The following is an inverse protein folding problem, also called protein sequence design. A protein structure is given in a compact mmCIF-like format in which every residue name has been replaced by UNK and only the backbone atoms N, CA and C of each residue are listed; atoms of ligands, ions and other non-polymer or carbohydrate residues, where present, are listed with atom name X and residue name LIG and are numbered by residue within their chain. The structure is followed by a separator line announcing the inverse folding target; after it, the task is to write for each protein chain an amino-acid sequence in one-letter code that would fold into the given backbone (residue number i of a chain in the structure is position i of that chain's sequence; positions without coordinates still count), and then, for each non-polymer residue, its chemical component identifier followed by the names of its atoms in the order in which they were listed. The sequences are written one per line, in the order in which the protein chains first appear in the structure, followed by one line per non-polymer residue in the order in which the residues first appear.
data_IF_867930296745
#
_entry.id   IF_867930296745
#
_cell.length_a   1.000
_cell.length_b   1.000
_cell.length_c   1.000
_cell.angle_alpha   90.00
_cell.angle_beta   90.00
_cell.angle_gamma   90.00
#
_symmetry.space_group_name_H-M   'P 1'
#
loop_
_entity.id
_entity.type
_entity.pdbx_description
1 polymer ?
#
# COMPACT_ATOMS: atom_id res chain seq x y z
N UNK A 1 -14.05 -15.93 -18.00
CA UNK A 1 -13.68 -15.74 -19.98
C UNK A 1 -13.20 -14.46 -20.05
N UNK A 2 -11.83 -14.76 -20.52
CA UNK A 2 -10.89 -14.12 -20.59
C UNK A 2 -11.33 -12.87 -21.66
N UNK A 3 -11.50 -11.64 -21.37
CA UNK A 3 -12.15 -10.62 -22.63
C UNK A 3 -10.75 -10.73 -23.15
N UNK A 4 -10.43 -10.91 -24.78
CA UNK A 4 -9.37 -11.21 -25.57
C UNK A 4 -8.80 -9.56 -25.47
N UNK A 5 -7.81 -9.33 -25.31
CA UNK A 5 -7.13 -7.76 -25.65
C UNK A 5 -5.66 -8.31 -26.80
N UNK A 6 -6.46 -7.48 -27.82
CA UNK A 6 -5.96 -7.83 -28.93
C UNK A 6 -4.64 -7.40 -28.91
N UNK A 7 -4.45 -6.19 -28.47
CA UNK A 7 -3.01 -5.58 -28.19
C UNK A 7 -1.51 -6.76 -26.87
N UNK A 8 -2.34 -7.42 -25.88
CA UNK A 8 -1.71 -8.15 -24.71
C UNK A 8 -1.08 -9.17 -25.80
N UNK A 9 -1.84 -9.78 -26.51
CA UNK A 9 -2.36 -11.34 -27.41
C UNK A 9 -0.82 -10.94 -28.37
N UNK A 10 -0.72 -9.52 -29.07
CA UNK A 10 0.19 -9.38 -30.05
C UNK A 10 1.47 -9.05 -29.33
N UNK A 11 1.66 -8.82 -28.06
CA UNK A 11 2.89 -8.23 -27.67
C UNK A 11 3.54 -9.23 -26.71
N UNK A 12 2.94 -10.62 -26.77
CA UNK A 12 3.47 -11.87 -25.90
C UNK A 12 3.45 -12.52 -27.68
N UNK A 13 3.00 -12.64 -28.64
CA UNK A 13 3.81 -13.46 -29.87
C UNK A 13 4.77 -12.49 -30.53
N UNK A 14 5.30 -11.47 -30.15
CA UNK A 14 6.54 -11.08 -30.08
C UNK A 14 7.41 -10.57 -29.16
N UNK A 15 6.77 -11.56 -28.27
CA UNK A 15 8.22 -11.54 -27.00
C UNK A 15 9.07 -12.24 -26.78
N UNK A 16 10.58 -12.08 -26.92
CA UNK A 16 11.70 -12.88 -27.17
C UNK A 16 11.45 -13.98 -26.19
N UNK A 17 11.87 -15.29 -26.95
CA UNK A 17 12.03 -16.07 -26.22
C UNK A 17 12.29 -16.40 -23.92
N UNK A 18 11.58 -16.88 -23.34
CA UNK A 18 11.72 -16.41 -21.55
C UNK A 18 13.82 -17.50 -21.74
N UNK A 19 13.71 -18.45 -22.06
CA UNK A 19 14.75 -19.21 -22.44
C UNK A 19 16.07 -17.89 -22.51
N UNK A 20 16.23 -17.35 -24.14
CA UNK A 20 16.95 -16.43 -24.51
C UNK A 20 17.22 -15.18 -23.66
N UNK A 21 16.16 -14.63 -22.93
CA UNK A 21 16.49 -13.50 -21.94
C UNK A 21 16.90 -13.98 -20.17
N UNK A 22 16.86 -15.30 -20.08
CA UNK A 22 17.26 -15.99 -19.35
C UNK A 22 18.85 -15.93 -19.45
N UNK A 23 19.48 -16.41 -20.82
CA UNK A 23 20.77 -16.32 -20.87
C UNK A 23 21.21 -14.81 -21.09
N UNK A 24 21.10 -14.49 -21.59
CA UNK A 24 21.18 -12.82 -21.56
C UNK A 24 21.16 -12.10 -19.79
N UNK A 25 19.88 -11.97 -19.14
CA UNK A 25 20.07 -11.81 -17.85
C UNK A 25 21.20 -12.35 -17.59
N UNK A 26 21.55 -13.48 -17.40
CA UNK A 26 22.54 -13.89 -16.65
C UNK A 26 24.04 -13.84 -17.00
N UNK A 27 24.24 -13.78 -18.60
CA UNK A 27 25.70 -13.38 -18.94
C UNK A 27 25.67 -11.43 -18.82
N UNK A 28 24.73 -10.95 -18.74
CA UNK A 28 24.77 -9.41 -18.48
C UNK A 28 24.94 -9.11 -16.96
N UNK A 29 24.73 -10.14 -16.16
CA UNK A 29 25.04 -10.10 -14.06
C UNK A 29 26.52 -10.79 -14.09
N UNK A 30 27.05 -11.49 -14.45
CA UNK A 30 28.24 -11.80 -14.48
C UNK A 30 29.64 -11.37 -15.55
N UNK A 31 28.81 -10.60 -16.64
CA UNK A 31 29.76 -9.83 -17.87
C UNK A 31 30.73 -10.87 -18.28
N UNK A 32 30.02 -12.24 -18.40
CA UNK A 32 30.74 -13.01 -19.15
C UNK A 32 29.49 -14.84 -18.99
N UNK A 33 30.20 -14.69 -20.57
CA UNK A 33 29.05 -16.28 -21.16
C UNK A 33 29.68 -17.68 -20.52
N UNK A 34 30.61 -17.51 -20.58
CA UNK A 34 31.54 -19.23 -19.27
C UNK A 34 30.48 -19.05 -17.80
N UNK A 35 30.71 -17.77 -17.53
CA UNK A 35 30.11 -17.82 -16.00
C UNK A 35 28.77 -18.22 -16.07
N UNK A 36 28.12 -17.43 -17.02
CA UNK A 36 26.19 -17.62 -17.67
C UNK A 36 26.15 -19.40 -17.74
N UNK A 37 27.43 -19.70 -18.27
CA UNK A 37 26.82 -20.97 -18.66
C UNK A 37 26.89 -21.52 -17.71
N UNK A 38 27.63 -21.82 -16.71
CA UNK A 38 28.48 -22.67 -14.93
C UNK A 38 27.01 -22.48 -14.27
N UNK A 39 26.33 -21.28 -14.42
CA UNK A 39 25.09 -21.25 -13.44
C UNK A 39 24.00 -21.55 -13.70
N UNK A 40 23.40 -21.79 -15.62
CA UNK A 40 22.86 -21.95 -15.93
C UNK A 40 22.94 -23.60 -16.33
N UNK A 41 23.79 -24.42 -16.13
CA UNK A 41 24.35 -25.22 -16.39
C UNK A 41 24.04 -25.75 -17.72
N UNK A 42 24.57 -24.96 -18.93
CA UNK A 42 24.88 -25.27 -20.09
C UNK A 42 25.94 -25.17 -20.65
N UNK A 43 26.47 -25.29 -22.01
CA UNK A 43 27.67 -24.44 -22.52
C UNK A 43 27.91 -23.46 -23.02
N UNK A 44 29.25 -22.96 -22.78
CA UNK A 44 28.98 -21.42 -23.30
C UNK A 44 28.82 -21.25 -24.49
N UNK A 45 28.93 -21.94 -25.53
CA UNK A 45 28.03 -22.63 -27.13
C UNK A 45 26.82 -22.20 -26.74
N UNK A 46 25.78 -22.54 -26.21
CA UNK A 46 24.71 -22.74 -26.09
C UNK A 46 24.27 -21.10 -25.81
N UNK A 47 24.89 -20.13 -24.60
CA UNK A 47 24.63 -19.41 -24.19
C UNK A 47 24.82 -17.97 -25.22
N UNK A 48 26.16 -18.36 -25.87
CA UNK A 48 26.45 -17.39 -27.36
C UNK A 48 25.28 -17.42 -28.17
N UNK A 49 24.77 -18.82 -29.08
CA UNK A 49 23.71 -19.14 -29.66
C UNK A 49 22.37 -18.21 -29.04
N UNK A 50 22.02 -18.60 -27.87
CA UNK A 50 20.51 -17.75 -27.32
C UNK A 50 20.86 -16.65 -27.38
N UNK A 51 21.56 -16.19 -27.14
CA UNK A 51 21.73 -14.43 -27.27
C UNK A 51 22.26 -13.85 -28.45
N UNK A 52 22.71 -14.20 -29.25
CA UNK A 52 22.70 -13.80 -31.33
C UNK A 52 21.27 -14.20 -31.05
N UNK A 53 20.19 -15.20 -31.21
CA UNK A 53 19.27 -15.78 -31.63
C UNK A 53 17.99 -14.13 -30.89
N UNK A 54 18.50 -13.47 -29.97
CA UNK A 54 18.08 -12.38 -29.03
C UNK A 54 18.49 -11.36 -30.22
N UNK A 55 19.61 -11.19 -30.48
CA UNK A 55 19.81 -10.15 -30.68
C UNK A 55 19.63 -9.73 -32.05
N UNK A 56 19.12 -11.02 -33.00
CA UNK A 56 18.95 -11.30 -34.54
C UNK A 56 17.29 -10.81 -34.50
N UNK A 57 16.88 -11.28 -33.44
CA UNK A 57 15.02 -10.95 -33.57
C UNK A 57 14.71 -9.37 -33.03
N UNK A 58 15.79 -8.58 -32.37
CA UNK A 58 15.49 -7.55 -31.84
C UNK A 58 16.17 -6.54 -32.92
N UNK A 59 17.11 -7.11 -34.08
CA UNK A 59 17.96 -6.22 -34.52
C UNK A 59 18.40 -5.45 -34.22
N UNK A 60 19.51 -5.41 -33.34
CA UNK A 60 20.20 -4.82 -32.07
C UNK A 60 21.28 -5.53 -31.31
N UNK A 61 22.61 -4.58 -31.22
CA UNK A 61 22.90 -5.60 -30.78
C UNK A 61 23.27 -5.10 -28.90
N UNK A 62 23.24 -6.32 -27.82
CA UNK A 62 23.37 -6.19 -26.17
C UNK A 62 24.17 -6.23 -25.87
N UNK A 63 25.14 -6.68 -26.40
CA UNK A 63 26.41 -6.19 -25.54
C UNK A 63 27.61 -5.67 -26.86
N UNK A 64 28.39 -5.15 -26.15
CA UNK A 64 29.84 -5.02 -27.00
C UNK A 64 31.03 -5.62 -26.04
N UNK A 65 32.11 -5.86 -27.17
CA UNK A 65 32.99 -6.85 -26.88
C UNK A 65 34.10 -5.76 -26.65
N UNK A 66 34.62 -5.78 -25.47
CA UNK A 66 35.79 -4.83 -24.91
C UNK A 66 37.14 -5.95 -25.04
N UNK A 67 37.54 -6.55 -25.84
CA UNK A 67 38.92 -7.47 -24.98
C UNK A 67 38.17 -8.90 -25.02
N UNK A 68 38.90 -9.03 -24.08
CA UNK A 68 38.56 -10.48 -23.00
C UNK A 68 36.86 -10.36 -22.26
N UNK A 69 36.52 -8.92 -22.07
CA UNK A 69 35.71 -8.78 -20.93
C UNK A 69 33.52 -8.32 -22.35
N UNK A 70 32.82 -8.95 -21.66
CA UNK A 70 31.59 -8.53 -22.38
C UNK A 70 31.33 -7.35 -21.63
N UNK A 71 30.44 -6.51 -22.47
CA UNK A 71 29.55 -4.99 -21.32
C UNK A 71 28.06 -5.17 -22.18
N UNK A 72 27.36 -4.46 -21.92
CA UNK A 72 26.02 -4.60 -21.98
C UNK A 72 26.29 -3.12 -22.84
N UNK A 73 24.88 -2.80 -24.53
CA UNK A 73 24.96 -1.89 -25.18
C UNK A 73 23.83 -0.75 -24.31
N UNK A 74 23.67 -0.03 -24.83
CA UNK A 74 22.57 1.09 -24.32
C UNK A 74 21.43 0.63 -24.27
N UNK A 75 20.79 -0.11 -25.36
CA UNK A 75 20.52 -0.97 -25.80
C UNK A 75 19.93 -2.24 -24.77
N UNK A 76 21.28 -3.05 -24.93
CA UNK A 76 21.13 -4.14 -23.53
C UNK A 76 20.81 -3.66 -22.14
N UNK A 77 21.16 -2.05 -21.72
CA UNK A 77 21.04 -1.79 -20.39
C UNK A 77 19.54 -1.59 -20.14
N UNK A 78 18.82 -1.09 -20.91
CA UNK A 78 17.47 -0.67 -21.32
C UNK A 78 16.77 -2.42 -20.87
N UNK A 79 17.16 -3.01 -21.93
CA UNK A 79 16.64 -4.51 -21.80
C UNK A 79 16.67 -5.49 -20.59
N UNK A 80 17.88 -5.25 -19.99
CA UNK A 80 18.43 -5.89 -18.80
C UNK A 80 17.63 -5.51 -17.51
N UNK A 81 17.42 -4.04 -17.11
CA UNK A 81 16.63 -3.98 -16.37
C UNK A 81 14.78 -4.06 -16.22
N UNK A 82 14.36 -4.31 -17.84
CA UNK A 82 12.82 -4.69 -17.67
C UNK A 82 13.09 -6.39 -17.42
N UNK A 83 14.10 -6.98 -18.07
CA UNK A 83 14.26 -8.45 -17.95
C UNK A 83 14.38 -9.26 -16.76
N UNK A 84 15.69 -8.35 -15.87
CA UNK A 84 15.88 -8.95 -14.47
C UNK A 84 14.79 -9.06 -13.81
N UNK A 85 14.21 -7.85 -13.87
CA UNK A 85 12.86 -7.47 -12.76
C UNK A 85 11.77 -8.43 -13.29
N UNK A 86 11.49 -9.24 -14.25
CA UNK A 86 10.41 -9.54 -15.15
C UNK A 86 10.87 -11.25 -14.34
N UNK A 87 12.13 -11.48 -14.83
CA UNK A 87 12.96 -12.94 -14.47
C UNK A 87 12.92 -13.20 -12.86
N UNK A 88 13.37 -12.38 -12.34
CA UNK A 88 12.63 -12.51 -10.62
C UNK A 88 11.59 -12.82 -10.12
N UNK A 89 10.28 -12.00 -10.56
CA UNK A 89 9.45 -12.05 -10.11
C UNK A 89 8.52 -13.50 -10.75
N UNK A 90 8.99 -14.00 -11.79
CA UNK A 90 9.26 -15.64 -11.99
C UNK A 90 9.33 -16.40 -11.41
N UNK A 91 10.74 -16.32 -10.63
CA UNK A 91 11.59 -16.97 -10.14
C UNK A 91 10.39 -17.49 -8.98
N UNK A 92 10.06 -16.19 -8.84
CA UNK A 92 9.87 -16.28 -7.27
C UNK A 92 8.17 -16.79 -6.68
N UNK A 93 7.32 -16.60 -7.98
CA UNK A 93 6.31 -17.06 -8.32
C UNK A 93 6.31 -18.98 -8.83
N UNK A 94 7.19 -18.74 -9.26
CA UNK A 94 7.82 -20.73 -9.25
C UNK A 94 8.26 -21.03 -7.86
N UNK A 95 8.87 -20.50 -7.24
CA UNK A 95 8.86 -21.19 -5.98
C UNK A 95 8.11 -20.53 -4.96
N UNK A 96 7.54 -19.64 -5.02
CA UNK A 96 5.83 -19.89 -4.03
C UNK A 96 4.72 -20.94 -4.12
N UNK A 97 4.88 -21.51 -6.01
CA UNK A 97 4.08 -22.54 -6.36
C UNK A 97 4.70 -24.13 -5.64
N UNK A 98 6.00 -24.33 -5.47
CA UNK A 98 6.78 -25.29 -5.25
C UNK A 98 6.56 -25.08 -3.90
N UNK A 99 6.70 -24.05 -2.75
CA UNK A 99 6.35 -24.07 -1.75
C UNK A 99 4.83 -24.22 -1.34
N UNK A 100 4.11 -25.24 -1.53
CA UNK A 100 3.05 -25.66 -1.29
C UNK A 100 2.70 -25.15 -0.28
N UNK A 101 2.95 -24.52 0.55
CA UNK A 101 2.79 -23.86 1.97
C UNK A 101 1.16 -23.83 2.36
N UNK A 102 0.70 -24.90 2.71
CA UNK A 102 -1.08 -24.62 3.05
C UNK A 102 -1.25 -23.57 4.36
N UNK A 103 0.01 -22.93 5.01
CA UNK A 103 -0.34 -22.11 5.64
C UNK A 103 -0.20 -21.09 5.47
N UNK A 104 -0.15 -20.85 4.15
CA UNK A 104 0.22 -19.23 3.82
C UNK A 104 -0.98 -18.44 3.29
N UNK A 105 -1.15 -17.32 3.91
CA UNK A 105 -1.96 -16.30 3.46
C UNK A 105 -1.68 -14.44 2.87
N UNK A 106 -1.79 -14.77 1.76
CA UNK A 106 -1.65 -13.40 1.54
C UNK A 106 -3.09 -12.06 1.75
N UNK A 107 -2.64 -10.96 2.38
CA UNK A 107 -3.02 -9.88 2.91
C UNK A 107 -2.71 -8.66 1.85
N UNK A 108 -3.74 -8.08 1.02
CA UNK A 108 -3.72 -6.66 0.53
C UNK A 108 -4.30 -5.67 0.77
N UNK A 109 -3.50 -4.46 1.87
CA UNK A 109 -3.63 -3.52 2.10
C UNK A 109 -2.88 -1.84 1.77
N UNK A 110 -3.82 -0.71 2.17
CA UNK A 110 -3.00 0.24 1.96
C UNK A 110 -1.59 0.55 2.18
N UNK A 111 -1.13 1.09 1.95
CA UNK A 111 0.42 1.57 2.32
C UNK A 111 0.61 2.18 4.36
N UNK A 112 -0.70 3.04 4.20
CA UNK A 112 -0.82 3.32 5.37
C UNK A 112 -1.52 2.54 6.55
N UNK A 113 -2.49 1.88 6.29
CA UNK A 113 -2.98 0.71 7.02
C UNK A 113 -2.40 -0.42 7.46
N UNK A 114 -1.04 -0.79 6.48
CA UNK A 114 -0.01 -1.59 6.92
C UNK A 114 1.06 -1.25 7.62
N UNK A 115 1.20 0.75 7.70
CA UNK A 115 2.20 1.22 8.22
C UNK A 115 1.77 1.85 9.94
N UNK A 116 0.31 2.07 9.89
CA UNK A 116 0.13 2.53 10.95
C UNK A 116 -0.84 2.00 11.55
N UNK A 117 -1.78 0.83 11.48
CA UNK A 117 -2.55 -0.01 11.93
C UNK A 117 -2.22 -1.35 12.29
N UNK A 118 -1.90 -2.29 11.05
CA UNK A 118 -1.69 -3.42 11.21
C UNK A 118 -0.01 -4.29 11.54
N UNK A 119 0.90 -3.55 10.95
CA UNK A 119 2.18 -3.16 11.87
C UNK A 119 2.13 -3.40 13.29
N UNK A 120 2.05 -2.86 14.29
CA UNK A 120 1.89 -2.73 15.27
C UNK A 120 1.19 -4.03 16.10
N UNK A 121 0.32 -4.84 15.53
CA UNK A 121 -0.88 -6.02 15.73
C UNK A 121 -0.10 -7.06 15.51
N UNK A 122 1.10 -7.09 14.42
CA UNK A 122 1.37 -8.49 13.47
C UNK A 122 2.15 -9.24 15.29
N UNK A 123 2.98 -8.84 15.62
CA UNK A 123 3.77 -9.02 16.98
C UNK A 123 2.51 -10.06 17.65
N UNK A 124 1.18 -9.81 18.00
CA UNK A 124 0.60 -10.53 18.78
C UNK A 124 0.15 -11.47 17.73
N UNK A 125 -0.59 -11.37 16.46
CA UNK A 125 -0.80 -12.11 16.11
C UNK A 125 0.15 -13.13 15.70
N UNK A 126 1.28 -13.44 15.43
CA UNK A 126 2.35 -14.07 15.39
C UNK A 126 2.19 -14.95 16.21
N UNK A 127 2.46 -14.59 17.32
CA UNK A 127 2.36 -15.09 18.91
C UNK A 127 1.09 -16.25 18.93
N UNK A 128 0.44 -15.55 18.51
CA UNK A 128 -1.13 -16.44 18.62
C UNK A 128 -0.94 -17.66 17.66
N UNK A 129 -0.79 -17.33 16.61
CA UNK A 129 -1.15 -17.81 15.19
C UNK A 129 0.54 -18.51 14.66
N UNK A 130 1.77 -18.77 15.45
CA UNK A 130 2.80 -19.36 14.76
C UNK A 130 2.97 -19.89 13.38
N UNK A 131 1.90 -20.64 13.31
CA UNK A 131 1.96 -21.54 12.19
C UNK A 131 1.56 -21.09 10.51
N UNK A 132 0.62 -19.78 10.87
CA UNK A 132 0.50 -19.00 9.91
C UNK A 132 1.69 -18.05 9.04
N UNK A 133 2.01 -18.58 7.88
CA UNK A 133 2.93 -17.21 7.11
C UNK A 133 2.07 -16.20 6.83
N UNK A 134 2.09 -15.42 6.81
CA UNK A 134 1.47 -13.96 6.32
C UNK A 134 2.60 -13.44 5.61
N UNK A 135 2.13 -13.27 3.87
CA UNK A 135 2.21 -12.33 3.45
C UNK A 135 1.61 -10.98 3.10
N UNK A 136 2.26 -9.93 3.45
CA UNK A 136 1.55 -8.25 2.97
C UNK A 136 1.75 -7.96 2.10
N UNK A 137 0.74 -7.56 0.86
CA UNK A 137 0.66 -6.84 -0.31
C UNK A 137 0.53 -5.32 0.36
N UNK A 138 1.17 -4.40 -0.54
CA UNK A 138 0.77 -3.15 0.42
C UNK A 138 0.57 -2.05 -1.12
N UNK A 139 -0.62 -1.96 -1.89
CA UNK A 139 -1.10 -1.36 -2.65
C UNK A 139 -2.04 0.00 -2.62
N UNK A 140 -1.82 1.13 -3.61
CA UNK A 140 -2.73 2.12 -3.25
C UNK A 140 -4.44 1.72 -4.59
N UNK A 141 -3.87 1.35 -5.29
CA UNK A 141 -4.47 0.49 -6.52
C UNK A 141 -4.98 -1.55 -6.93
N UNK A 142 -6.01 -0.72 -5.68
CA UNK A 142 -6.57 -2.29 -5.37
C UNK A 142 -7.63 -2.82 -6.71
N UNK A 143 -7.74 -1.98 -7.76
CA UNK A 143 -8.72 -2.30 -8.59
C UNK A 143 -7.68 -2.76 -10.15
N UNK A 144 -6.76 -2.35 -10.13
CA UNK A 144 -5.46 -2.96 -11.22
C UNK A 144 -4.61 -4.21 -10.51
N UNK A 145 -5.00 -4.73 -9.17
CA UNK A 145 -4.43 -5.97 -9.04
C UNK A 145 -4.82 -6.90 -9.92
N UNK A 146 -3.58 -7.63 -11.05
CA UNK A 146 -3.52 -8.65 -11.66
C UNK A 146 -4.21 -9.58 -11.51
N UNK A 147 -5.01 -10.66 -12.14
CA UNK A 147 -5.59 -11.81 -12.01
C UNK A 147 -4.74 -13.00 -11.89
N UNK A 148 -3.42 -12.56 -11.74
CA UNK A 148 -2.21 -13.45 -11.52
C UNK A 148 -1.92 -13.26 -9.71
N UNK A 149 -2.33 -12.37 -9.28
CA UNK A 149 -1.94 -11.49 -8.40
C UNK A 149 -2.87 -11.46 -7.07
N UNK A 150 -3.95 -12.60 -7.33
CA UNK A 150 -5.50 -12.28 -6.14
C UNK A 150 -4.81 -12.78 -4.59
N UNK A 151 -5.08 -11.84 -3.77
CA UNK A 151 -4.49 -11.89 -2.55
C UNK A 151 -5.87 -12.86 -2.06
N UNK A 152 -5.82 -13.43 -0.83
CA UNK A 152 -6.65 -14.25 0.04
C UNK A 152 -7.71 -12.86 0.82
N UNK A 153 -7.19 -12.04 1.05
CA UNK A 153 -7.60 -11.08 1.26
C UNK A 153 -7.71 -9.65 1.32
N UNK A 154 -8.62 -8.49 0.90
CA UNK A 154 -8.18 -6.90 0.05
C UNK A 154 -9.04 -6.45 1.51
N UNK A 155 -8.11 -5.68 2.35
CA UNK A 155 -8.81 -4.93 3.08
C UNK A 155 -8.96 -2.76 2.77
N UNK A 156 -9.95 -2.69 2.67
CA UNK A 156 -9.91 -1.30 1.69
C UNK A 156 -11.23 -0.25 2.10
N UNK A 157 -11.15 0.57 1.59
CA UNK A 157 -12.08 1.69 1.90
C UNK A 157 -13.43 1.46 0.63
N UNK A 158 -12.63 0.85 -0.68
CA UNK A 158 -13.38 1.10 -1.70
C UNK A 158 -13.46 -0.46 -2.36
N UNK A 159 -14.84 -1.13 -1.67
CA UNK A 159 -14.89 -2.26 -2.31
C UNK A 159 -15.18 -2.33 -3.60
N UNK A 160 -14.88 -3.64 -4.26
CA UNK A 160 -15.74 -4.23 -5.75
C UNK A 160 -17.00 -4.34 -5.79
N UNK A 161 -17.51 -3.73 -6.79
CA UNK A 161 -19.00 -4.09 -7.19
C UNK A 161 -19.32 -5.05 -7.91
N UNK A 162 -18.25 -6.22 -7.89
CA UNK A 162 -18.12 -7.33 -9.18
C UNK A 162 -19.07 -8.43 -8.19
N UNK A 163 -19.97 -9.11 -7.94
CA UNK A 163 -20.75 -10.34 -7.57
C UNK A 163 -19.83 -11.32 -7.25
N UNK A 164 -18.66 -11.35 -7.87
CA UNK A 164 -17.62 -12.36 -7.44
C UNK A 164 -16.95 -12.36 -6.17
N UNK A 165 -17.01 -11.05 -5.41
CA UNK A 165 -16.51 -10.98 -4.06
C UNK A 165 -17.45 -11.00 -2.86
N UNK A 166 -17.05 -10.99 -1.80
CA UNK A 166 -17.75 -11.67 -0.49
C UNK A 166 -17.25 -10.43 0.56
N UNK A 167 -17.90 -9.34 0.90
CA UNK A 167 -17.66 -7.42 1.36
C UNK A 167 -17.87 -7.36 2.53
N UNK A 168 -17.18 -7.30 3.42
CA UNK A 168 -17.70 -7.70 4.78
C UNK A 168 -17.26 -6.29 5.68
N UNK A 169 -18.09 -5.46 6.44
CA UNK A 169 -17.78 -4.32 6.80
C UNK A 169 -16.88 -4.49 7.99
N UNK A 170 -15.52 -3.69 8.23
CA UNK A 170 -14.67 -3.75 10.15
C UNK A 170 -15.33 -2.78 10.77
N UNK A 171 -15.28 -1.58 10.08
CA UNK A 171 -15.30 -0.41 10.78
C UNK A 171 -15.58 0.58 10.38
N UNK A 172 -16.26 1.51 11.00
CA UNK A 172 -16.50 3.16 10.03
C UNK A 172 -15.47 4.14 10.73
N UNK A 173 -15.57 4.63 9.87
CA UNK A 173 -14.41 6.08 9.77
C UNK A 173 -14.99 7.28 10.97
N UNK A 174 -13.92 7.22 12.07
CA UNK A 174 -13.72 8.37 12.60
C UNK A 174 -12.95 9.11 12.24
N UNK A 175 -13.03 10.88 12.75
CA UNK A 175 -11.20 11.62 12.08
C UNK A 175 -12.25 12.26 13.26
N UNK A 176 -10.99 13.18 13.66
CA UNK A 176 -10.74 13.86 14.49
C UNK A 176 -9.31 15.19 14.42
N UNK A 177 -9.03 16.40 15.15
CA UNK A 177 -8.10 16.56 15.08
C UNK A 177 -7.23 16.47 16.05
N UNK A 178 -5.99 16.32 15.52
CA UNK A 178 -4.62 15.82 16.52
C UNK A 178 -3.00 16.72 16.36
N UNK A 179 -2.62 17.12 17.26
CA UNK A 179 -1.31 17.58 17.13
C UNK A 179 -0.51 16.97 18.34
N UNK A 180 0.59 17.30 18.38
CA UNK A 180 1.66 16.69 19.22
C UNK A 180 1.59 17.73 20.59
N UNK A 181 1.79 17.17 21.69
CA UNK A 181 1.81 17.88 22.99
C UNK A 181 2.33 19.37 23.10
N UNK A 182 3.69 19.37 22.69
CA UNK A 182 4.37 20.44 22.54
C UNK A 182 3.50 21.95 21.45
N UNK A 183 3.27 21.33 20.29
CA UNK A 183 2.03 21.86 19.65
C UNK A 183 1.20 22.56 20.43
N UNK A 184 0.60 21.85 20.96
CA UNK A 184 -0.61 22.43 21.89
C UNK A 184 -0.37 23.75 22.74
N UNK A 185 0.93 22.87 23.63
CA UNK A 185 1.32 23.98 24.39
C UNK A 185 1.67 25.63 24.08
N UNK A 186 2.53 25.47 22.78
CA UNK A 186 3.20 26.65 22.09
C UNK A 186 1.80 27.64 21.67
N UNK A 187 0.54 26.77 20.80
CA UNK A 187 -0.54 27.64 20.16
C UNK A 187 -1.65 27.47 21.16
N UNK A 188 -2.26 26.66 22.09
CA UNK A 188 -3.08 26.57 22.69
C UNK A 188 -3.18 26.36 23.95
N UNK A 189 -2.51 26.59 24.74
CA UNK A 189 -2.26 26.75 25.72
C UNK A 189 -3.21 27.52 26.60
N UNK A 190 -3.93 27.19 27.50
CA UNK A 190 -4.79 27.94 28.20
C UNK A 190 -6.39 28.84 27.67
N UNK A 191 -6.40 28.11 26.78
CA UNK A 191 -7.50 28.81 25.50
C UNK A 191 -8.40 27.63 25.64
N UNK A 192 -9.95 27.84 25.61
CA UNK A 192 -11.16 27.22 25.59
C UNK A 192 -11.75 26.91 24.23
N UNK A 193 -10.94 26.22 23.44
CA UNK A 193 -10.73 25.92 22.06
C UNK A 193 -12.36 25.44 21.73
N UNK A 194 -12.80 26.20 20.84
CA UNK A 194 -13.55 25.70 19.60
C UNK A 194 -13.31 24.65 18.44
N UNK A 195 -13.95 23.68 17.80
CA UNK A 195 -13.62 23.16 16.30
C UNK A 195 -12.89 24.05 15.31
N UNK A 196 -13.45 25.06 15.76
CA UNK A 196 -12.98 26.07 14.29
C UNK A 196 -11.93 26.95 14.71
N UNK A 197 -11.32 27.29 15.70
CA UNK A 197 -10.31 27.69 16.54
C UNK A 197 -8.93 27.28 15.91
N UNK A 198 -9.25 25.88 15.58
CA UNK A 198 -7.79 25.12 14.89
C UNK A 198 -7.13 25.77 13.70
N UNK A 199 -7.97 26.39 12.85
CA UNK A 199 -7.89 26.84 11.75
C UNK A 199 -6.90 28.42 11.87
N UNK A 200 -6.74 29.14 12.41
CA UNK A 200 -6.06 29.98 13.17
C UNK A 200 -4.52 29.24 12.80
N UNK A 201 -4.02 28.28 13.07
CA UNK A 201 -3.26 27.75 13.23
C UNK A 201 -2.64 27.13 12.27
N UNK A 202 -1.63 26.99 11.87
CA UNK A 202 -0.62 25.76 11.23
C UNK A 202 -1.76 24.36 10.69
N UNK A 203 -1.67 24.10 9.67
CA UNK A 203 -2.29 22.75 9.46
C UNK A 203 -1.65 22.07 8.38
N UNK A 204 -2.06 21.01 8.78
CA UNK A 204 -1.47 19.86 7.62
C UNK A 204 -2.43 18.89 7.16
N UNK A 205 -2.34 19.06 5.43
CA UNK A 205 -3.36 18.75 4.72
C UNK A 205 -2.74 16.90 3.57
N UNK A 206 -3.81 16.24 4.14
CA UNK A 206 -3.78 15.33 3.28
C UNK A 206 -4.19 15.69 1.33
N UNK A 207 -3.47 15.48 0.75
CA UNK A 207 -3.56 15.75 -1.00
C UNK A 207 -4.33 14.46 -1.82
N UNK A 208 -4.91 14.83 -2.57
CA UNK A 208 -5.85 13.79 -3.36
C UNK A 208 -4.88 12.92 -4.56
N UNK A 209 -3.63 14.04 -4.86
CA UNK A 209 -2.60 14.56 -6.11
C UNK A 209 -1.63 12.86 -5.81
N UNK A 210 -2.48 12.28 -7.16
CA UNK A 210 -1.58 10.59 -7.57
C UNK A 210 -2.28 9.50 -6.43
N UNK A 211 -3.36 9.42 -5.46
CA UNK A 211 -4.12 8.73 -5.16
C UNK A 211 -5.16 8.21 -6.25
N UNK A 212 -5.38 6.93 -5.91
CA UNK A 212 -6.53 6.42 -6.59
C UNK A 212 -7.60 7.12 -6.03
N UNK A 213 -9.15 7.17 -6.72
CA UNK A 213 -10.17 7.68 -6.19
C UNK A 213 -10.43 7.02 -5.29
N UNK A 214 -10.33 8.14 -4.07
CA UNK A 214 -10.87 7.99 -2.66
C UNK A 214 -12.46 8.52 -2.54
N UNK A 215 -13.76 7.51 -2.60
CA UNK A 215 -14.76 7.85 -2.30
C UNK A 215 -15.34 9.21 -1.73
N UNK A 216 -14.76 9.58 -0.90
CA UNK A 216 -14.94 11.04 -0.10
C UNK A 216 -13.67 11.00 0.83
N UNK A 217 -13.06 11.91 0.33
CA UNK A 217 -11.99 12.89 1.02
C UNK A 217 -12.53 13.60 2.02
N UNK A 218 -11.72 13.73 3.69
CA UNK A 218 -12.06 14.13 4.34
C UNK A 218 -10.92 15.43 4.82
N UNK A 219 -11.25 16.92 4.63
CA UNK A 219 -9.86 17.59 4.64
C UNK A 219 -10.58 18.76 5.50
N UNK A 220 -9.50 19.67 5.81
CA UNK A 220 -9.98 21.02 6.47
C UNK A 220 -11.19 21.78 6.11
N UNK A 221 -11.54 21.50 4.66
CA UNK A 221 -12.65 22.26 4.42
C UNK A 221 -13.91 21.57 4.96
N UNK A 222 -14.30 20.12 4.98
CA UNK A 222 -15.28 19.33 5.77
C UNK A 222 -15.36 19.51 7.01
N UNK A 223 -14.15 19.89 7.37
CA UNK A 223 -14.21 20.10 9.09
C UNK A 223 -14.39 21.59 9.45
N UNK A 224 -14.41 22.01 8.78
CA UNK A 224 -15.11 23.60 8.55
C UNK A 224 -16.37 23.72 8.70
N UNK A 225 -17.17 23.31 7.46
CA UNK A 225 -18.33 23.50 6.94
C UNK A 225 -18.93 22.52 7.81
N UNK A 226 -18.54 21.28 8.92
CA UNK A 226 -19.36 20.85 9.61
C UNK A 226 -20.16 21.65 11.04
N UNK A 227 -19.03 22.18 11.44
CA UNK A 227 -18.71 23.05 12.55
C UNK A 227 -19.08 24.39 12.47
N UNK A 228 -19.25 25.07 10.88
CA UNK A 228 -19.65 26.46 10.90
C UNK A 228 -21.11 26.56 10.42
N UNK A 229 -21.27 27.36 11.68
CA UNK A 229 -23.01 27.90 11.80
C UNK A 229 -23.45 29.28 10.94
N UNK A 230 -23.93 29.46 10.01
CA UNK A 230 -23.72 30.46 9.04
C UNK A 230 -23.03 30.77 8.06
N UNK A 231 -23.59 31.81 7.52
CA UNK A 231 -22.85 32.62 6.59
C UNK A 231 -21.24 33.15 6.30
N UNK A 232 -20.67 32.34 6.85
CA UNK A 232 -18.91 32.96 7.12
C UNK A 232 -18.02 32.96 6.31
N UNK A 233 -17.70 34.13 5.89
CA UNK A 233 -16.52 34.55 5.08
C UNK A 233 -15.70 33.97 5.74
N UNK A 234 -14.82 33.37 4.21
CA UNK A 234 -13.26 32.98 4.18
C UNK A 234 -12.70 33.06 4.76
N UNK A 235 -12.80 32.29 6.43
CA UNK A 235 -11.22 32.85 7.44
C UNK A 235 -10.89 31.20 6.93
N UNK A 236 -10.39 30.99 5.94
CA UNK A 236 -9.36 30.12 5.41
C UNK A 236 -8.20 31.14 5.34
N UNK A 237 -7.68 31.89 5.85
CA UNK A 237 -6.39 32.36 5.94
C UNK A 237 -5.44 30.81 5.56
N UNK A 238 -4.55 30.49 4.85
CA UNK A 238 -4.20 30.05 4.32
C UNK A 238 -2.62 29.20 5.03
N UNK A 239 -3.33 29.00 6.33
CA UNK A 239 -2.34 28.26 7.18
C UNK A 239 -2.03 26.83 7.18
N UNK A 240 -2.20 26.12 5.78
CA UNK A 240 -1.72 24.94 5.25
C UNK A 240 0.27 25.08 5.21
N UNK A 241 0.08 24.49 6.21
CA UNK A 241 1.78 24.08 6.50
C UNK A 241 2.98 23.06 5.44
N UNK A 242 2.02 22.10 5.51
CA UNK A 242 2.36 21.26 4.60
C UNK A 242 1.33 20.52 3.64
N UNK A 243 1.28 20.37 2.72
CA UNK A 243 0.38 19.29 1.76
C UNK A 243 1.17 17.93 1.22
N UNK A 244 0.24 16.57 1.78
CA UNK A 244 1.66 15.66 1.55
C UNK A 244 0.29 14.29 0.96
N UNK A 245 0.57 13.40 -0.33
CA UNK A 245 -0.14 12.22 -0.54
C UNK A 245 0.09 10.97 0.06
N UNK A 246 1.10 11.26 1.26
CA UNK A 246 1.51 10.42 2.01
C UNK A 246 1.14 10.71 3.22
N UNK A 247 0.49 10.10 4.18
CA UNK A 247 -0.29 10.46 5.15
C UNK A 247 0.73 10.01 6.24
N UNK A 248 1.06 9.23 6.36
CA UNK A 248 2.21 8.65 7.03
C UNK A 248 3.55 9.92 7.57
N UNK A 249 4.41 10.79 6.44
CA UNK A 249 4.62 11.26 6.36
C UNK A 249 4.00 12.94 7.14
N UNK A 250 2.60 12.79 7.15
CA UNK A 250 1.71 13.81 7.76
C UNK A 250 1.42 13.94 9.46
N UNK A 251 1.67 12.51 9.65
CA UNK A 251 1.11 12.06 11.07
C UNK A 251 2.77 12.34 11.88
N UNK A 252 4.20 11.80 10.84
CA UNK A 252 4.98 12.01 11.31
C UNK A 252 5.71 14.00 11.66
N UNK A 253 5.11 14.47 11.03
CA UNK A 253 4.88 16.29 10.97
C UNK A 253 4.03 17.05 11.94
N UNK A 254 2.76 15.72 12.47
CA UNK A 254 2.11 16.50 13.34
C UNK A 254 3.03 15.41 14.65
N UNK A 255 3.44 14.75 14.91
CA UNK A 255 4.43 14.14 16.33
C UNK A 255 5.65 15.15 16.34
N UNK A 256 5.64 15.83 15.03
CA UNK A 256 7.14 17.16 15.49
C UNK A 256 6.78 18.45 15.73
N UNK A 257 5.49 18.25 15.90
CA UNK A 257 5.21 19.57 16.59
C UNK A 257 4.83 20.86 15.34
N UNK A 258 4.86 20.72 13.78
CA UNK A 258 4.67 21.70 12.77
C UNK A 258 3.47 21.71 12.56
N UNK A 259 2.46 21.32 13.18
CA UNK A 259 0.95 21.57 12.74
C UNK A 259 -0.46 20.56 13.15
N UNK A 260 -1.19 20.95 13.29
CA UNK A 260 -2.70 20.28 13.45
C UNK A 260 -3.05 19.21 12.54
N UNK A 261 -3.35 17.94 12.38
CA UNK A 261 -3.59 17.02 11.40
C UNK A 261 -5.03 16.59 11.59
N UNK A 262 -5.67 16.16 10.52
CA UNK A 262 -7.16 15.74 10.57
C UNK A 262 -6.75 14.13 10.92
N UNK A 263 -6.43 13.21 11.85
CA UNK A 263 -6.47 11.93 12.24
C UNK A 263 -7.81 10.83 12.23
N UNK A 264 -7.35 9.94 11.04
CA UNK A 264 -8.44 8.79 11.16
C UNK A 264 -8.17 7.94 12.41
N UNK A 265 -8.92 8.17 13.66
CA UNK A 265 -8.68 6.90 14.96
C UNK A 265 -8.13 5.90 14.44
N UNK A 266 -8.47 4.72 13.49
CA UNK A 266 -7.51 3.64 13.37
C UNK A 266 -6.38 3.55 12.86
N UNK A 267 -5.69 5.38 12.53
CA UNK A 267 -4.46 5.38 12.36
C UNK A 267 -3.57 5.63 13.35
N UNK A 268 -4.28 6.98 14.13
CA UNK A 268 -3.56 7.36 15.08
C UNK A 268 -3.91 7.92 16.47
N UNK A 269 -5.18 6.35 16.95
CA UNK A 269 -4.74 5.96 18.22
C UNK A 269 -4.17 5.52 19.08
N UNK A 270 -3.45 4.66 18.52
CA UNK A 270 -1.73 4.09 19.59
C UNK A 270 -0.76 5.10 19.53
N UNK A 271 -0.90 6.34 18.57
CA UNK A 271 -0.18 7.34 19.13
C UNK A 271 -0.35 8.67 20.18
N UNK A 272 -1.86 8.45 20.20
CA UNK A 272 -2.40 8.92 21.39
C UNK A 272 -2.43 8.74 22.68
N UNK A 273 -2.46 7.25 22.59
CA UNK A 273 -2.14 6.52 23.86
C UNK A 273 -0.49 6.61 24.08
N UNK A 274 0.28 6.55 23.00
CA UNK A 274 1.93 6.62 23.72
C UNK A 274 1.92 8.15 23.70
N UNK A 275 1.02 9.16 23.78
CA UNK A 275 1.03 10.25 24.58
C UNK A 275 2.19 11.29 23.10
N UNK A 276 2.35 10.74 21.95
CA UNK A 276 2.91 11.33 20.96
C UNK A 276 2.07 12.49 20.29
N UNK A 277 0.69 12.07 20.24
CA UNK A 277 -0.80 13.02 19.62
C UNK A 277 -1.27 12.65 21.01
N UNK A 278 -2.04 14.28 20.56
CA UNK A 278 -3.42 14.40 21.50
C UNK A 278 -4.34 15.26 20.38
N UNK A 279 -5.72 14.96 21.56
CA UNK A 279 -6.54 15.44 21.06
C UNK A 279 -6.74 17.13 21.46
N UNK A 280 -6.82 18.44 20.53
CA UNK A 280 -6.68 19.62 21.24
C UNK A 280 -8.31 19.96 21.29
N UNK A 281 -9.54 19.39 20.79
CA UNK A 281 -10.84 19.45 21.10
C UNK A 281 -11.16 18.11 21.02
N UNK A 282 -13.06 18.17 21.57
CA UNK A 282 -13.20 16.58 21.87
C UNK A 282 -13.89 16.24 21.25
N UNK A 283 -13.99 17.16 19.59
CA UNK A 283 -15.25 16.96 18.81
C UNK A 283 -14.47 15.93 17.26
N UNK A 284 -15.11 15.50 16.49
CA UNK A 284 -14.95 14.45 15.84
C UNK A 284 -15.97 14.35 14.82
N UNK A 285 -15.96 14.21 13.49
CA UNK A 285 -16.32 14.11 12.54
C UNK A 285 -16.71 12.06 12.44
N UNK A 286 -17.89 11.24 12.69
CA UNK A 286 -18.51 9.77 12.51
C UNK A 286 -19.47 10.08 11.66
N UNK A 287 -18.53 9.30 10.24
CA UNK A 287 -19.36 8.29 9.28
C UNK A 287 -19.87 7.28 9.41
N UNK A 288 -21.03 6.62 9.72
CA UNK A 288 -21.98 5.70 9.84
C UNK A 288 -21.52 4.70 8.66
N UNK A 289 -21.38 5.86 7.28
CA UNK A 289 -21.91 4.89 6.26
C UNK A 289 -20.39 4.86 5.24
N UNK A 290 -19.44 5.07 6.01
CA UNK A 290 -17.94 4.65 5.34
C UNK A 290 -17.13 3.93 6.33
N UNK A 291 -17.11 2.94 5.40
CA UNK A 291 -16.81 1.67 6.47
C UNK A 291 -14.85 1.08 5.60
N UNK A 292 -14.25 0.45 6.48
CA UNK A 292 -13.05 -0.29 6.14
C UNK A 292 -14.18 -1.73 5.99
N UNK A 293 -13.61 -2.26 4.75
CA UNK A 293 -13.87 -3.43 4.42
C UNK A 293 -13.15 -4.60 4.35
N UNK A 294 -13.43 -6.21 4.98
CA UNK A 294 -12.88 -7.11 4.47
C UNK A 294 -13.45 -7.79 3.11
N UNK A 295 -12.46 -8.00 2.18
CA UNK A 295 -12.90 -8.18 0.75
C UNK A 295 -12.31 -9.88 0.48
N UNK A 296 -13.01 -10.92 0.11
CA UNK A 296 -12.78 -12.07 -0.32
C UNK A 296 -13.10 -12.19 -1.84
N UNK A 297 -12.36 -13.52 -2.75
CA UNK A 297 -13.15 -13.74 -3.43
C UNK A 297 -14.15 -14.98 -2.83
N UNK A 298 -15.25 -14.94 -3.67
CA UNK A 298 -16.23 -15.61 -3.46
C UNK A 298 -16.49 -17.46 -3.25
N UNK A 299 -15.14 -17.63 -4.49
CA UNK A 299 -14.94 -18.59 -4.91
C UNK A 299 -13.57 -19.59 -4.12
N UNK A 300 -12.81 -18.42 -3.12
CA UNK A 300 -12.01 -18.80 -2.46
C UNK A 300 -12.84 -19.84 -1.07
N UNK A 301 -12.24 -21.40 -1.31
CA UNK A 301 -12.35 -21.99 -0.07
C UNK A 301 -12.21 -21.67 1.10
N UNK A 302 -13.34 -20.86 1.86
CA UNK A 302 -12.88 -20.61 3.86
C UNK A 302 -11.45 -21.69 4.09
N UNK A 303 -10.15 -21.76 4.10
CA UNK A 303 -9.07 -22.11 4.71
C UNK A 303 -9.39 -21.78 6.34
N UNK A 304 -8.20 -22.36 7.25
CA UNK A 304 -8.56 -22.17 8.97
C UNK A 304 -7.76 -21.20 8.55
N UNK A 305 -6.62 -21.07 8.35
CA UNK A 305 -5.67 -19.59 8.25
C UNK A 305 -6.37 -18.74 7.95
N UNK A 306 -7.37 -18.22 7.25
CA UNK A 306 -8.43 -17.04 6.51
C UNK A 306 -9.59 -16.73 7.79
N UNK A 307 -9.82 -17.99 8.19
CA UNK A 307 -10.91 -18.08 9.08
C UNK A 307 -10.09 -17.17 10.36
N UNK A 308 -9.08 -17.73 11.02
CA UNK A 308 -8.54 -17.26 12.29
C UNK A 308 -7.58 -15.87 11.89
N UNK A 309 -7.57 -15.46 10.80
CA UNK A 309 -7.10 -13.99 10.62
C UNK A 309 -8.24 -13.47 10.42
N UNK A 310 -9.25 -13.29 9.64
CA UNK A 310 -10.33 -12.52 9.60
C UNK A 310 -11.31 -12.46 11.36
N UNK A 311 -11.00 -13.50 12.22
CA UNK A 311 -11.78 -13.20 13.66
C UNK A 311 -10.72 -12.90 14.37
N UNK A 312 -9.34 -12.39 14.04
CA UNK A 312 -8.47 -11.99 14.82
C UNK A 312 -8.99 -10.38 14.46
N UNK A 313 -8.77 -10.09 13.14
CA UNK A 313 -8.46 -8.83 12.69
C UNK A 313 -10.44 -8.19 13.30
N UNK A 314 -11.45 -8.73 13.08
CA UNK A 314 -12.56 -8.42 13.63
C UNK A 314 -12.67 -8.26 15.22
N UNK A 315 -11.48 -8.87 15.82
CA UNK A 315 -11.54 -8.84 17.53
C UNK A 315 -10.54 -7.42 17.40
N UNK A 316 -9.70 -7.37 16.96
CA UNK A 316 -8.95 -6.06 17.02
C UNK A 316 -9.31 -4.55 16.68
N UNK A 317 -10.22 -4.93 15.48
CA UNK A 317 -11.35 -3.74 14.92
C UNK A 317 -12.35 -3.52 15.89
N UNK A 318 -12.62 -4.37 16.47
CA UNK A 318 -14.25 -3.96 17.60
C UNK A 318 -13.34 -3.65 19.01
N UNK A 319 -11.98 -4.00 19.52
CA UNK A 319 -11.48 -3.42 20.57
C UNK A 319 -11.04 -1.96 20.74
N UNK A 320 -11.00 -1.65 19.12
CA UNK A 320 -10.37 -0.12 18.68
C UNK A 320 -11.60 0.60 18.68
N UNK A 321 -12.54 0.25 18.16
CA UNK A 321 -13.87 1.00 18.16
C UNK A 321 -14.91 1.24 19.72
N UNK A 322 -14.60 0.30 20.24
CA UNK A 322 -14.93 -0.02 21.45
C UNK A 322 -13.96 1.62 22.87
N UNK A 323 -12.97 1.24 22.45
CA UNK A 323 -11.97 2.04 23.42
C UNK A 323 -12.40 3.69 22.65
N UNK A 324 -13.09 3.91 21.38
CA UNK A 324 -13.30 5.12 20.81
C UNK A 324 -14.93 5.38 21.19
N UNK A 325 -15.82 4.76 22.07
CA UNK A 325 -17.00 4.73 22.81
C UNK A 325 -16.83 5.22 23.77
N UNK A 326 -15.69 4.20 24.36
CA UNK A 326 -15.28 4.60 25.98
C UNK A 326 -14.98 6.32 26.32
N UNK A 327 -14.62 6.71 25.58
CA UNK A 327 -13.80 7.71 25.92
C UNK A 327 -14.64 9.58 25.50
N UNK A 328 -16.30 8.51 25.84
CA UNK A 328 -17.35 9.66 26.09
C UNK A 328 -17.55 10.65 24.78
N UNK A 329 -16.77 10.64 23.86
CA UNK A 329 -16.59 12.10 22.95
C UNK A 329 -18.50 12.27 22.28
N UNK A 330 -18.72 13.32 22.18
CA UNK A 330 -20.38 13.63 21.27
C UNK A 330 -20.25 13.20 20.20
N UNK A 331 -20.92 12.54 19.58
CA UNK A 331 -21.69 12.24 18.28
C UNK A 331 -22.13 12.87 17.83
N UNK A 332 -22.05 13.47 16.81
CA UNK A 332 -22.67 14.80 16.29
C UNK A 332 -23.00 14.21 15.06
N UNK A 333 -24.11 13.33 14.80
CA UNK A 333 -24.83 12.78 14.16
C UNK A 333 -25.38 13.49 12.86
#
# INVERSE_FOLDING_TARGET
MLKKQPFADRLLAQMPSLRALKCFVTAARYESFTQAAEVLCVTQAAISRQIKELEDSLDVALFERTGRHIALTDAGRILYNASYLSIMNIAEAAEAVRRTDRHALTVCVSHTFAALWLSSRLPAFRERFPSIQLHVMVTEHFMELDELMEPDIIITKNPPREPEYDVEPLFHDVVYPVCSPTFYERHFRDKKLKPLDLLSQPTLNLSLLGRAQVCEHVDWRVWRNWFQQGDGTDILADNRRLESNDYRLLVAQAEAGEGTLLGWHHLVHLQIEHGRLMRPVPDALVFKDRYHYLITHRNARPRTEYLQFRDWLNEEAGGMMRDWIDTGVATTG
#
